data_IF_315239740999
#
_entry.id   IF_315239740999
#
_cell.length_a   1.000
_cell.length_b   1.000
_cell.length_c   1.000
_cell.angle_alpha   90.00
_cell.angle_beta   90.00
_cell.angle_gamma   90.00
#
_symmetry.space_group_name_H-M   'P 1'
#
loop_
_entity.id
_entity.type
_entity.pdbx_description
1 polymer ?
#
# COMPACT_ATOMS: atom_id res chain seq x y z
N UNK A 1 -22.36 14.76 4.03
CA UNK A 1 -23.28 13.68 3.89
C UNK A 1 -23.28 12.91 2.50
N UNK A 2 -22.80 13.54 1.47
CA UNK A 2 -22.79 12.11 0.55
C UNK A 2 -21.54 11.11 0.67
N UNK A 3 -20.87 10.96 1.32
CA UNK A 3 -19.59 9.87 1.57
C UNK A 3 -19.99 8.45 3.09
N UNK A 4 -21.20 9.05 3.82
CA UNK A 4 -22.31 8.70 4.00
C UNK A 4 -22.85 7.12 3.55
N UNK A 5 -23.07 7.60 2.15
CA UNK A 5 -23.92 6.68 1.29
C UNK A 5 -22.84 5.52 0.48
N UNK A 6 -21.85 6.19 0.93
CA UNK A 6 -20.28 5.35 -0.15
C UNK A 6 -19.88 4.28 1.52
N UNK A 7 -20.54 4.25 2.28
CA UNK A 7 -20.17 3.35 3.54
C UNK A 7 -19.02 3.66 3.81
N UNK A 8 -18.78 4.89 3.96
CA UNK A 8 -17.51 5.81 4.94
C UNK A 8 -18.29 6.09 6.48
N UNK A 9 -17.26 5.81 7.44
CA UNK A 9 -17.56 6.08 9.02
C UNK A 9 -16.94 7.61 9.56
N UNK A 10 -18.22 8.40 9.56
CA UNK A 10 -17.99 9.83 9.96
C UNK A 10 -16.72 9.44 11.32
N UNK A 11 -17.46 8.97 11.98
CA UNK A 11 -16.90 9.16 13.28
C UNK A 11 -15.28 8.56 13.05
N UNK A 12 -14.75 7.67 12.67
CA UNK A 12 -13.80 7.35 12.19
C UNK A 12 -12.94 8.40 11.46
N UNK A 13 -13.74 9.33 10.41
CA UNK A 13 -12.68 10.51 9.52
C UNK A 13 -12.46 11.54 10.70
N UNK A 14 -13.68 12.10 11.49
CA UNK A 14 -13.38 12.58 12.60
C UNK A 14 -12.09 12.38 13.90
N UNK A 15 -11.78 11.14 14.03
CA UNK A 15 -11.32 11.15 14.98
C UNK A 15 -9.03 10.87 13.52
N UNK A 16 -9.78 10.62 13.03
CA UNK A 16 -8.28 10.66 11.89
C UNK A 16 -8.02 12.47 12.19
N UNK A 17 -8.99 13.07 11.91
CA UNK A 17 -8.57 14.18 11.68
C UNK A 17 -8.16 15.20 12.80
N UNK A 18 -8.64 14.94 13.90
CA UNK A 18 -8.15 15.02 15.40
C UNK A 18 -6.80 14.89 15.58
N UNK A 19 -6.24 13.17 14.76
CA UNK A 19 -4.83 12.50 15.56
C UNK A 19 -4.06 13.09 14.56
N UNK A 20 -4.23 13.31 13.15
CA UNK A 20 -3.26 13.37 12.09
C UNK A 20 -3.69 14.80 11.49
N UNK A 21 -4.32 15.00 11.27
CA UNK A 21 -5.09 16.45 10.57
C UNK A 21 -4.51 17.81 10.58
N UNK A 22 -3.19 17.86 11.52
CA UNK A 22 -2.45 19.04 11.92
C UNK A 22 -1.18 18.66 11.02
N UNK A 23 -0.26 16.95 11.16
CA UNK A 23 1.02 16.86 11.16
C UNK A 23 1.27 15.90 9.99
N UNK A 24 -0.30 15.46 9.19
CA UNK A 24 0.12 14.78 7.81
C UNK A 24 0.28 12.98 9.10
N UNK A 25 -0.33 12.10 8.12
CA UNK A 25 0.51 10.59 8.76
C UNK A 25 1.05 9.74 7.50
N UNK A 26 2.17 9.22 7.37
CA UNK A 26 2.92 8.69 6.14
C UNK A 26 3.92 7.39 7.06
N UNK A 27 2.65 6.27 6.88
CA UNK A 27 2.76 4.74 7.72
C UNK A 27 4.18 4.21 6.84
N UNK A 28 3.97 4.55 5.60
CA UNK A 28 5.11 3.60 4.48
C UNK A 28 6.40 4.60 4.54
N UNK A 29 6.70 5.97 4.86
CA UNK A 29 8.22 6.03 4.76
C UNK A 29 8.70 5.37 6.09
N UNK A 30 8.65 4.30 7.09
CA UNK A 30 9.25 3.38 7.86
C UNK A 30 9.43 2.36 6.47
N UNK A 31 8.95 2.22 6.15
CA UNK A 31 9.22 0.97 4.99
C UNK A 31 10.10 1.84 4.05
N UNK A 32 9.80 2.80 3.64
CA UNK A 32 11.00 3.18 2.00
C UNK A 32 12.57 3.94 3.58
N UNK A 33 12.26 4.28 4.53
CA UNK A 33 13.62 4.18 5.00
C UNK A 33 14.42 3.22 5.90
N UNK A 34 13.60 2.29 5.62
CA UNK A 34 14.65 1.23 6.08
C UNK A 34 14.69 0.40 4.63
N UNK A 35 14.43 0.51 3.59
CA UNK A 35 14.71 0.63 2.13
C UNK A 35 15.91 1.19 1.68
N UNK A 36 16.02 2.52 1.92
CA UNK A 36 17.06 3.42 1.63
C UNK A 36 18.27 3.54 2.83
N UNK A 37 18.03 2.89 3.86
CA UNK A 37 19.22 2.00 4.77
C UNK A 37 19.84 1.29 4.45
N UNK A 38 18.99 0.61 3.57
CA UNK A 38 19.92 -0.88 3.19
C UNK A 38 20.09 -0.60 1.83
N UNK A 39 19.90 0.44 1.08
CA UNK A 39 20.49 0.59 -0.26
C UNK A 39 21.69 1.64 0.23
N UNK A 40 22.15 2.00 1.77
CA UNK A 40 23.28 2.77 2.04
C UNK A 40 22.94 4.29 1.63
N UNK A 41 21.30 4.91 0.98
CA UNK A 41 21.18 6.00 1.20
C UNK A 41 20.91 6.74 2.46
N UNK A 42 21.71 8.22 2.49
CA UNK A 42 21.62 9.11 3.87
C UNK A 42 19.59 9.34 4.00
N UNK A 43 19.28 8.99 5.38
CA UNK A 43 18.08 9.36 5.65
C UNK A 43 18.03 10.87 6.53
N UNK A 44 19.13 11.24 7.18
CA UNK A 44 19.16 12.74 6.92
C UNK A 44 18.60 13.92 5.97
N UNK A 45 17.31 13.72 5.87
CA UNK A 45 16.84 14.98 5.01
C UNK A 45 15.26 14.75 4.40
N UNK A 46 14.80 13.70 5.07
CA UNK A 46 13.71 13.75 4.77
C UNK A 46 13.01 14.48 5.77
N UNK A 47 12.75 16.36 5.79
CA UNK A 47 12.51 16.70 6.44
C UNK A 47 10.66 16.26 6.06
N UNK A 48 9.85 16.00 6.97
CA UNK A 48 8.57 16.19 6.88
C UNK A 48 7.71 17.49 6.60
N UNK A 49 7.67 17.94 5.44
CA UNK A 49 7.41 18.81 5.43
C UNK A 49 5.62 18.56 6.36
N UNK A 50 5.12 19.05 6.94
CA UNK A 50 3.60 19.20 7.07
C UNK A 50 2.72 19.02 5.93
N UNK A 51 2.36 18.16 5.11
CA UNK A 51 1.80 18.47 3.95
C UNK A 51 0.30 17.90 4.83
N UNK A 52 -0.27 18.92 3.69
CA UNK A 52 -1.77 18.05 4.38
C UNK A 52 -2.57 17.47 3.76
N UNK A 53 -1.90 16.21 3.15
CA UNK A 53 -2.08 15.44 2.84
C UNK A 53 -2.32 14.12 3.34
N UNK A 54 -3.17 13.17 3.55
CA UNK A 54 -3.09 12.15 4.47
C UNK A 54 -3.05 11.10 3.58
N UNK A 55 -2.02 9.84 4.31
CA UNK A 55 -1.81 8.67 3.05
C UNK A 55 -3.15 7.77 3.74
N UNK A 56 -4.07 7.17 2.49
CA UNK A 56 -4.57 6.08 2.87
C UNK A 56 -4.18 4.85 2.37
N UNK A 57 -4.33 3.71 2.69
CA UNK A 57 -4.28 2.16 2.68
C UNK A 57 -5.45 1.69 2.00
N UNK A 58 -5.63 1.35 0.88
CA UNK A 58 -6.98 0.39 0.36
C UNK A 58 -6.52 -0.95 0.53
N UNK A 59 -7.45 -1.38 1.04
CA UNK A 59 -7.17 -2.84 1.12
C UNK A 59 -8.00 -3.90 0.79
N UNK A 60 -7.82 -4.50 -0.42
CA UNK A 60 -9.03 -5.58 -0.98
C UNK A 60 -8.54 -7.21 -0.48
N UNK A 61 -9.32 -7.49 0.02
CA UNK A 61 -9.05 -9.24 0.76
C UNK A 61 -9.94 -9.41 1.48
N UNK A 62 -10.42 -10.57 2.32
CA UNK A 62 -11.29 -11.78 2.95
C UNK A 62 -10.64 -11.02 4.32
N UNK A 63 -11.83 -10.84 5.10
CA UNK A 63 -12.37 -10.99 6.58
C UNK A 63 -12.99 -11.10 7.11
N UNK A 64 -12.99 -11.74 8.08
CA UNK A 64 -13.90 -12.52 9.07
C UNK A 64 -15.00 -11.77 9.28
N UNK A 65 -16.60 -12.27 9.71
CA UNK A 65 -17.65 -11.06 9.75
C UNK A 65 -17.48 -10.48 10.69
N UNK A 66 -16.83 -11.18 12.05
CA UNK A 66 -16.93 -10.54 13.12
C UNK A 66 -15.98 -9.18 13.32
N UNK A 67 -14.88 -8.87 12.66
CA UNK A 67 -14.24 -7.90 12.73
C UNK A 67 -14.95 -6.48 11.77
N UNK A 68 -15.61 -7.53 11.09
CA UNK A 68 -16.41 -6.37 10.15
C UNK A 68 -17.91 -5.44 10.69
N UNK A 69 -18.20 -6.24 11.84
CA UNK A 69 -18.90 -5.94 12.62
C UNK A 69 -18.56 -5.35 14.41
N UNK A 70 -17.19 -4.75 14.19
CA UNK A 70 -16.67 -4.53 15.13
C UNK A 70 -16.20 -3.08 14.69
N UNK A 71 -15.95 -3.19 13.66
CA UNK A 71 -15.61 -1.69 12.43
C UNK A 71 -16.99 -1.13 12.12
N UNK A 72 -18.42 -1.51 12.62
CA UNK A 72 -19.31 -0.85 12.36
C UNK A 72 -20.38 -1.05 11.08
N UNK A 73 -19.97 -2.22 10.60
CA UNK A 73 -20.64 -2.82 9.40
C UNK A 73 -22.44 -3.01 9.83
N UNK A 74 -23.13 -3.29 8.89
CA UNK A 74 -24.49 -3.58 9.55
C UNK A 74 -24.29 -4.83 9.93
N UNK A 75 -25.52 -5.69 10.56
CA UNK A 75 -25.70 -7.30 10.92
C UNK A 75 -26.42 -8.09 8.84
N UNK A 76 -27.24 -6.35 8.69
CA UNK A 76 -27.72 -7.04 7.18
C UNK A 76 -26.52 -7.18 6.40
N UNK A 77 -25.41 -6.66 6.31
CA UNK A 77 -24.56 -6.67 5.39
C UNK A 77 -23.67 -8.51 5.70
N UNK A 78 -23.74 -8.82 7.13
CA UNK A 78 -22.74 -9.64 7.77
C UNK A 78 -23.63 -10.18 8.17
N UNK A 79 -24.66 -11.51 7.32
CA UNK A 79 -25.33 -12.59 8.44
C UNK A 79 -24.82 -13.35 8.92
N UNK A 80 -23.19 -13.48 8.83
CA UNK A 80 -22.76 -14.79 9.67
C UNK A 80 -21.08 -14.41 9.87
N UNK A 81 -20.99 -13.92 11.39
CA UNK A 81 -19.52 -13.37 12.10
C UNK A 81 -18.62 -14.13 11.81
N UNK A 82 -18.91 -15.64 11.45
CA UNK A 82 -17.40 -16.56 11.66
C UNK A 82 -17.40 -17.19 10.00
N UNK A 83 -18.17 -16.31 9.49
CA UNK A 83 -18.11 -16.53 7.66
C UNK A 83 -16.85 -15.26 7.09
N UNK A 84 -16.12 -15.49 6.50
CA UNK A 84 -15.14 -14.59 5.53
C UNK A 84 -15.47 -14.11 4.75
N UNK A 85 -15.60 -12.79 4.57
CA UNK A 85 -16.45 -12.12 3.27
C UNK A 85 -15.33 -11.24 2.97
N UNK A 86 -15.19 -11.26 1.51
CA UNK A 86 -14.70 -10.40 0.45
C UNK A 86 -14.95 -8.70 0.44
N UNK A 87 -14.24 -7.84 1.23
CA UNK A 87 -14.27 -6.36 0.96
C UNK A 87 -13.52 -5.47 0.31
N UNK A 88 -13.60 -4.03 0.53
CA UNK A 88 -13.04 -3.05 0.01
C UNK A 88 -13.21 -2.35 1.34
N UNK A 89 -11.77 -2.24 2.20
CA UNK A 89 -11.38 -1.25 3.42
C UNK A 89 -10.64 -0.17 3.02
N UNK A 90 -10.77 0.79 3.38
CA UNK A 90 -9.32 2.51 3.55
C UNK A 90 -9.35 2.55 4.80
N UNK A 91 -7.82 2.02 5.13
CA UNK A 91 -7.18 2.26 6.64
C UNK A 91 -6.74 3.16 6.43
N UNK A 92 -6.69 4.64 7.40
CA UNK A 92 -5.74 5.42 7.59
C UNK A 92 -5.24 5.67 9.37
N UNK A 93 -3.58 4.97 9.19
CA UNK A 93 -3.05 4.88 10.71
C UNK A 93 -3.70 3.60 11.34
N UNK A 94 -4.42 3.56 12.18
CA UNK A 94 -5.56 2.44 12.94
C UNK A 94 -6.81 2.70 12.85
N UNK A 95 -7.37 3.31 11.82
CA UNK A 95 -8.72 3.69 11.58
C UNK A 95 -8.77 3.48 10.35
N UNK A 96 -10.03 2.50 10.38
CA UNK A 96 -10.79 2.31 8.94
C UNK A 96 -12.08 3.15 9.16
N UNK A 97 -12.04 3.89 7.97
CA UNK A 97 -12.37 5.26 7.27
C UNK A 97 -13.78 4.62 6.47
N UNK A 98 -13.65 3.35 6.21
CA UNK A 98 -14.67 2.83 4.75
C UNK A 98 -14.42 1.35 5.36
N UNK A 99 -15.59 0.77 5.25
CA UNK A 99 -15.36 -0.90 4.83
C UNK A 99 -16.89 -1.27 4.19
N UNK A 100 -16.73 -1.97 3.07
CA UNK A 100 -17.88 -2.17 2.13
C UNK A 100 -17.77 -3.53 1.38
N UNK A 101 -18.83 -4.30 1.39
CA UNK A 101 -18.51 -5.52 0.66
C UNK A 101 -18.27 -5.52 -0.44
N UNK A 102 -17.16 -6.13 -0.98
CA UNK A 102 -16.95 -6.36 -2.64
C UNK A 102 -18.45 -6.20 -3.46
N UNK A 103 -18.39 -5.59 -4.20
CA UNK A 103 -19.69 -6.01 -5.28
C UNK A 103 -19.36 -7.06 -6.44
N UNK A 104 -18.27 -7.36 -6.73
CA UNK A 104 -17.97 -8.46 -7.81
C UNK A 104 -18.65 -10.00 -6.93
N UNK A 105 -19.60 -10.38 -7.45
CA UNK A 105 -19.76 -11.81 -6.93
C UNK A 105 -19.18 -12.54 -6.89
N UNK A 106 -18.02 -12.91 -7.63
CA UNK A 106 -16.99 -13.72 -7.69
C UNK A 106 -15.57 -13.26 -6.15
N UNK A 107 -15.85 -12.17 -5.88
CA UNK A 107 -15.22 -11.70 -4.78
C UNK A 107 -13.78 -11.25 -5.26
N UNK A 108 -13.47 -11.12 -6.57
CA UNK A 108 -11.73 -11.23 -7.17
C UNK A 108 -11.66 -9.58 -6.95
N UNK A 109 -10.81 -9.09 -7.17
CA UNK A 109 -9.30 -7.85 -6.53
C UNK A 109 -9.37 -7.33 -7.76
N UNK A 110 -9.78 -5.87 -7.64
CA UNK A 110 -8.84 -5.22 -9.07
C UNK A 110 -7.69 -5.02 -9.13
N UNK A 111 -6.75 -5.63 -9.01
CA UNK A 111 -5.53 -5.77 -9.07
C UNK A 111 -5.24 -7.02 -9.94
N UNK A 112 -4.29 -6.70 -10.78
CA UNK A 112 -3.59 -7.64 -12.26
C UNK A 112 -2.10 -7.67 -11.79
N UNK A 113 -1.16 -8.14 -11.50
CA UNK A 113 0.07 -8.88 -11.76
C UNK A 113 0.46 -9.19 -13.05
N UNK A 114 1.24 -8.36 -13.40
CA UNK A 114 1.98 -9.48 -14.64
C UNK A 114 3.70 -8.95 -14.25
N UNK A 115 4.36 -10.19 -14.49
CA UNK A 115 5.94 -10.09 -14.03
C UNK A 115 6.35 -10.39 -15.45
N UNK A 116 7.44 -9.74 -16.27
CA UNK A 116 8.57 -10.42 -17.37
C UNK A 116 9.36 -11.36 -16.70
N UNK A 117 9.80 -11.61 -15.78
CA UNK A 117 10.45 -13.29 -15.12
C UNK A 117 9.93 -13.43 -14.00
N UNK A 118 9.36 -14.33 -13.63
CA UNK A 118 8.61 -14.80 -12.14
C UNK A 118 9.61 -15.00 -11.49
N UNK A 119 10.16 -14.38 -10.11
CA UNK A 119 10.73 -15.19 -9.02
C UNK A 119 9.70 -16.10 -8.14
N UNK A 120 10.16 -17.38 -8.27
CA UNK A 120 9.59 -18.06 -7.18
C UNK A 120 9.44 -17.51 -5.70
N UNK A 121 8.50 -17.19 -5.40
CA UNK A 121 8.30 -16.92 -3.67
C UNK A 121 8.26 -15.36 -3.54
N UNK A 122 8.95 -15.03 -4.70
CA UNK A 122 8.28 -13.37 -4.17
C UNK A 122 7.54 -12.89 -5.21
N UNK A 123 6.97 -12.06 -4.63
CA UNK A 123 5.52 -11.18 -5.29
C UNK A 123 5.85 -10.58 -6.16
N UNK A 124 6.86 -9.88 -6.17
CA UNK A 124 7.49 -9.17 -7.66
C UNK A 124 8.46 -9.88 -8.42
N UNK A 125 8.03 -9.92 -10.17
CA UNK A 125 9.09 -10.32 -10.91
C UNK A 125 10.44 -9.71 -10.95
N UNK A 126 11.51 -10.36 -11.41
CA UNK A 126 12.88 -9.15 -12.47
C UNK A 126 12.21 -8.59 -13.72
N UNK A 127 12.79 -7.54 -13.58
CA UNK A 127 12.71 -6.28 -14.68
C UNK A 127 13.68 -6.75 -15.72
N UNK A 128 13.44 -6.16 -16.94
CA UNK A 128 14.45 -6.64 -17.77
C UNK A 128 15.86 -5.51 -17.61
N UNK A 129 15.51 -4.42 -16.85
CA UNK A 129 16.28 -3.63 -16.44
C UNK A 129 17.56 -4.35 -15.52
N UNK A 130 17.00 -5.45 -14.66
CA UNK A 130 17.75 -6.27 -13.81
C UNK A 130 18.64 -7.09 -14.52
N UNK A 131 18.02 -7.90 -15.63
CA UNK A 131 18.38 -8.57 -16.02
C UNK A 131 19.69 -8.61 -16.60
N UNK A 132 19.61 -6.92 -17.35
CA UNK A 132 21.06 -6.44 -18.01
C UNK A 132 21.88 -5.96 -16.99
N UNK A 133 21.14 -5.59 -15.87
CA UNK A 133 22.45 -4.44 -15.11
C UNK A 133 23.68 -5.10 -14.99
N UNK A 134 24.18 -6.52 -14.57
CA UNK A 134 25.56 -6.95 -14.86
C UNK A 134 26.32 -6.60 -16.03
N UNK A 135 25.44 -6.63 -17.08
CA UNK A 135 26.19 -6.96 -18.52
C UNK A 135 26.47 -5.26 -18.71
N UNK A 136 25.57 -4.37 -18.52
CA UNK A 136 25.50 -2.72 -18.75
C UNK A 136 27.19 -2.65 -17.63
N UNK A 137 27.24 -2.81 -16.41
CA UNK A 137 27.99 -2.72 -16.03
C UNK A 137 29.82 -3.14 -16.62
N UNK A 138 29.50 -4.06 -17.01
CA UNK A 138 31.14 -4.80 -17.71
C UNK A 138 30.63 -4.10 -18.81
N UNK A 139 29.89 -3.04 -19.72
CA UNK A 139 30.03 -2.80 -20.88
C UNK A 139 30.75 -1.67 -20.57
N UNK A 140 30.33 -0.80 -19.49
CA UNK A 140 30.36 0.52 -18.97
C UNK A 140 31.96 0.55 -18.40
N UNK A 141 32.47 -0.68 -17.63
CA UNK A 141 33.93 -0.70 -17.38
C UNK A 141 34.75 -0.20 -18.61
N UNK A 142 34.81 -1.45 -19.11
CA UNK A 142 35.15 -1.97 -20.35
C UNK A 142 35.54 -0.50 -21.03
N UNK A 143 34.24 0.59 -21.44
CA UNK A 143 34.46 1.89 -22.10
C UNK A 143 35.00 2.99 -21.72
N UNK A 144 35.10 2.93 -20.25
CA UNK A 144 35.82 3.90 -19.00
C UNK A 144 37.31 3.07 -19.58
N UNK A 145 37.81 1.57 -19.00
CA UNK A 145 38.96 1.38 -19.15
C UNK A 145 39.48 1.73 -20.87
N UNK A 146 38.99 1.58 -21.62
CA UNK A 146 39.78 2.06 -23.15
C UNK A 146 39.64 3.45 -23.31
N UNK A 147 38.84 4.31 -22.88
CA UNK A 147 38.73 6.00 -22.85
C UNK A 147 40.11 6.33 -22.12
N UNK A 148 40.37 5.74 -20.91
CA UNK A 148 41.50 5.98 -19.79
C UNK A 148 42.86 5.92 -20.42
N UNK A 149 42.46 4.56 -21.33
CA UNK A 149 44.26 4.00 -21.90
C UNK A 149 44.62 4.58 -23.54
N UNK A 150 43.71 5.75 -23.76
CA UNK A 150 43.76 6.28 -25.28
C UNK A 150 44.53 8.38 -24.12
#
# INVERSE_FOLDING_TARGET
>A
MHKRQEGYSDNAIRAVLDEYGKNGLRDWIYVDMNKAAAEGKSTMGVQQNPSDLIDALQFWGNVQGQLLLDWGMSVDEIPDPLMDYAIEAWVIGSWVIKAVVNPDPLGRKPYFKASYEEVPGAYWGNSVADLCRDTQDVCNAAARSLVNNM
#
